data_IF_416618248019
#
_entry.id   IF_416618248019
#
_cell.length_a   1.000
_cell.length_b   1.000
_cell.length_c   1.000
_cell.angle_alpha   90.00
_cell.angle_beta   90.00
_cell.angle_gamma   90.00
#
_symmetry.space_group_name_H-M   'P 1'
#
loop_
_entity.id
_entity.type
_entity.pdbx_description
1 polymer ?
#
# COMPACT_ATOMS: atom_id res chain seq x y z
N UNK A 1 14.68 -21.45 23.26
CA UNK A 1 15.14 -23.24 22.58
C UNK A 1 16.14 -22.84 21.65
N UNK A 2 15.69 -22.87 20.18
CA UNK A 2 16.67 -22.34 19.21
C UNK A 2 17.13 -21.00 19.21
N UNK A 3 16.98 -19.64 19.63
CA UNK A 3 17.64 -18.33 19.51
C UNK A 3 18.71 -18.68 20.40
N UNK A 4 18.74 -19.36 21.82
CA UNK A 4 19.45 -19.33 22.59
C UNK A 4 20.80 -20.20 22.02
N UNK A 5 20.83 -21.33 21.31
CA UNK A 5 21.13 -22.33 20.80
C UNK A 5 22.21 -21.48 19.78
N UNK A 6 22.03 -20.31 18.76
CA UNK A 6 22.43 -19.84 17.91
C UNK A 6 23.61 -18.45 18.65
N UNK A 7 22.51 -18.10 19.83
CA UNK A 7 22.80 -16.56 20.38
C UNK A 7 22.97 -17.01 21.96
N UNK A 8 24.02 -17.44 22.16
CA UNK A 8 24.40 -17.73 23.96
C UNK A 8 23.94 -16.58 24.59
N UNK A 9 23.64 -16.54 26.10
CA UNK A 9 23.44 -15.34 26.99
C UNK A 9 21.74 -14.68 26.45
N UNK A 10 21.02 -15.02 24.94
CA UNK A 10 20.40 -13.73 24.78
C UNK A 10 19.17 -13.95 25.49
N UNK A 11 18.50 -14.59 26.15
CA UNK A 11 17.49 -14.77 27.02
C UNK A 11 17.42 -13.68 28.42
N UNK A 12 19.03 -13.59 28.69
CA UNK A 12 19.05 -13.05 29.61
C UNK A 12 19.29 -10.91 29.34
N UNK A 13 19.25 -11.06 28.33
CA UNK A 13 19.35 -9.38 27.42
C UNK A 13 17.90 -9.04 27.24
N UNK A 14 16.76 -9.45 27.33
CA UNK A 14 15.67 -9.34 27.31
C UNK A 14 15.17 -8.61 28.33
N UNK A 15 14.36 -7.18 28.30
CA UNK A 15 13.71 -5.95 28.98
C UNK A 15 12.23 -6.70 29.24
N UNK A 16 12.21 -6.34 27.89
CA UNK A 16 10.52 -7.02 27.93
C UNK A 16 10.12 -7.52 26.93
N UNK A 17 8.94 -8.12 26.24
CA UNK A 17 8.03 -8.86 25.22
C UNK A 17 6.92 -8.25 24.58
N UNK A 18 6.84 -8.13 23.54
CA UNK A 18 4.92 -7.74 23.24
C UNK A 18 5.21 -8.93 22.29
N UNK A 19 4.12 -9.75 21.88
CA UNK A 19 3.71 -10.38 21.05
C UNK A 19 2.26 -10.61 20.69
N UNK A 20 2.18 -9.97 19.11
CA UNK A 20 0.64 -10.27 17.92
C UNK A 20 0.72 -11.91 17.82
N UNK A 21 -0.53 -12.59 17.73
CA UNK A 21 -0.65 -13.58 17.02
C UNK A 21 -1.46 -13.33 15.84
N UNK A 22 -1.70 -14.04 15.06
CA UNK A 22 -2.49 -13.78 13.89
C UNK A 22 -3.60 -13.27 14.05
N UNK A 23 -4.70 -13.78 14.93
CA UNK A 23 -5.94 -13.16 15.66
C UNK A 23 -6.14 -11.31 15.91
N UNK A 24 -4.55 -11.09 17.22
CA UNK A 24 -4.66 -10.06 17.89
C UNK A 24 -4.31 -8.95 16.43
N UNK A 25 -3.43 -9.82 14.91
CA UNK A 25 -2.81 -8.87 14.09
C UNK A 25 -4.15 -8.21 13.51
N UNK A 26 -4.96 -9.63 13.01
CA UNK A 26 -6.24 -9.09 12.30
C UNK A 26 -7.54 -8.00 13.07
N UNK A 27 -7.31 -7.71 14.37
CA UNK A 27 -7.86 -6.88 15.30
C UNK A 27 -7.15 -5.64 15.53
N UNK A 28 -6.02 -5.92 15.31
CA UNK A 28 -5.27 -4.54 14.99
C UNK A 28 -5.28 -3.61 14.35
N UNK A 29 -5.82 -4.59 12.76
CA UNK A 29 -5.71 -3.97 11.47
C UNK A 29 -6.87 -4.89 10.43
N UNK A 30 -7.94 -4.05 10.65
CA UNK A 30 -9.02 -5.15 9.71
C UNK A 30 -8.51 -5.12 8.20
N UNK A 31 -7.32 -4.73 8.06
CA UNK A 31 -6.91 -4.79 6.55
C UNK A 31 -5.73 -6.84 6.50
N UNK A 32 -5.58 -6.81 7.50
CA UNK A 32 -4.67 -8.01 8.36
C UNK A 32 -5.71 -9.42 8.69
N UNK A 33 -6.46 -9.65 7.38
CA UNK A 33 -7.18 -10.43 7.49
C UNK A 33 -6.82 -12.05 7.80
N UNK A 34 -7.42 -12.70 8.76
CA UNK A 34 -6.08 -14.47 9.31
C UNK A 34 -4.89 -13.76 9.72
N UNK A 35 -3.99 -12.49 10.18
CA UNK A 35 -2.85 -11.82 10.14
C UNK A 35 -2.53 -11.97 9.00
N UNK A 36 -2.86 -11.71 7.63
CA UNK A 36 -1.78 -11.25 6.69
C UNK A 36 -1.59 -9.98 6.82
N UNK A 37 -0.03 -9.63 6.88
CA UNK A 37 0.19 -8.42 6.41
C UNK A 37 0.63 -8.17 5.07
N UNK A 38 0.63 -8.70 4.35
CA UNK A 38 0.10 -8.52 2.77
C UNK A 38 -1.52 -8.07 1.56
N UNK A 39 -2.61 -8.34 3.02
CA UNK A 39 -3.66 -8.30 2.44
C UNK A 39 -4.17 -9.28 1.58
N UNK A 40 -3.59 -10.31 1.56
CA UNK A 40 -3.86 -11.64 0.75
C UNK A 40 -2.46 -12.01 0.20
N UNK A 41 -2.75 -13.16 -0.85
CA UNK A 41 -1.49 -13.38 -0.98
C UNK A 41 -0.89 -12.83 -1.83
N UNK A 42 0.53 -13.12 -2.55
CA UNK A 42 1.08 -12.29 -3.04
C UNK A 42 1.54 -12.87 -4.08
N UNK A 43 1.06 -13.11 -5.41
CA UNK A 43 0.84 -14.09 -6.21
C UNK A 43 1.74 -12.61 -7.72
N UNK A 44 2.18 -13.04 -8.77
CA UNK A 44 2.37 -12.47 -9.64
C UNK A 44 0.89 -11.14 -10.27
N UNK A 45 0.12 -12.04 -10.01
CA UNK A 45 -1.29 -11.01 -10.78
C UNK A 45 -0.99 -10.22 -9.94
N UNK A 46 -1.50 -10.55 -8.88
CA UNK A 46 -1.44 -9.11 -7.62
C UNK A 46 -0.75 -8.46 -7.87
N UNK A 47 0.62 -8.73 -7.72
CA UNK A 47 1.77 -7.88 -7.87
C UNK A 47 1.86 -6.49 -8.91
N UNK A 48 0.67 -7.20 -9.90
CA UNK A 48 0.52 -5.82 -11.82
C UNK A 48 -0.88 -5.52 -10.91
N UNK A 49 -2.03 -6.07 -10.83
CA UNK A 49 -3.59 -6.07 -10.80
C UNK A 49 -4.05 -5.46 -9.74
N UNK A 50 -3.38 -5.79 -8.45
CA UNK A 50 -4.10 -5.11 -7.16
C UNK A 50 -4.27 -3.60 -7.26
N UNK A 51 -5.33 -3.36 -6.67
CA UNK A 51 -6.57 -3.93 -5.97
C UNK A 51 -7.60 -4.18 -6.76
N UNK A 52 -7.37 -3.94 -8.32
CA UNK A 52 -8.55 -4.21 -9.44
C UNK A 52 -7.67 -3.88 -10.59
N UNK A 53 -8.04 -4.93 -11.43
CA UNK A 53 -7.71 -4.74 -13.28
C UNK A 53 -7.86 -3.50 -13.55
N UNK A 54 -7.50 -2.13 -13.75
CA UNK A 54 -7.61 -0.97 -14.37
C UNK A 54 -6.42 -0.40 -14.77
N UNK A 55 -6.16 0.08 -16.16
CA UNK A 55 -5.11 0.73 -16.29
C UNK A 55 -4.32 1.96 -15.65
N UNK A 56 -5.24 2.63 -14.89
CA UNK A 56 -4.47 3.52 -13.61
C UNK A 56 -4.96 2.85 -11.96
N UNK A 57 -4.52 1.84 -11.40
CA UNK A 57 -4.44 1.12 -10.29
C UNK A 57 -4.75 2.09 -8.87
N UNK A 58 -4.07 3.41 -9.17
CA UNK A 58 -4.57 4.26 -7.81
C UNK A 58 -5.40 4.86 -7.96
N UNK A 59 -6.20 5.43 -9.39
CA UNK A 59 -7.20 6.23 -9.07
C UNK A 59 -8.60 5.32 -8.69
N UNK A 60 -9.27 5.85 -7.94
CA UNK A 60 -10.94 5.29 -7.71
C UNK A 60 -11.90 6.13 -8.34
N UNK A 61 -13.09 5.34 -8.13
CA UNK A 61 -14.28 5.38 -8.83
C UNK A 61 -14.72 6.97 -8.87
N UNK A 62 -14.00 7.06 -7.12
CA UNK A 62 -14.55 8.85 -6.34
C UNK A 62 -13.94 9.77 -7.34
N UNK A 63 -14.44 10.62 -8.04
CA UNK A 63 -13.36 12.11 -7.90
C UNK A 63 -12.26 12.38 -7.03
N UNK A 64 -11.16 12.58 -7.54
CA UNK A 64 -10.07 13.24 -6.93
C UNK A 64 -9.89 12.07 -5.55
N UNK A 65 -9.55 11.17 -5.28
CA UNK A 65 -9.92 9.88 -4.34
C UNK A 65 -8.75 8.91 -5.16
N UNK A 66 -7.61 8.82 -4.62
CA UNK A 66 -6.35 7.86 -4.96
C UNK A 66 -6.25 6.92 -3.90
N UNK A 67 -5.35 6.23 -3.99
CA UNK A 67 -5.03 4.82 -3.43
C UNK A 67 -3.49 4.99 -3.27
N UNK A 68 -2.94 4.83 -2.24
CA UNK A 68 -1.64 5.17 -2.19
C UNK A 68 -0.42 3.79 -0.73
N UNK A 69 -1.40 2.99 -1.72
CA UNK A 69 -1.23 1.75 0.07
C UNK A 69 -0.08 0.77 -0.63
N UNK A 70 0.18 -0.35 -0.04
CA UNK A 70 0.97 -1.54 -0.38
C UNK A 70 -0.43 -2.49 -0.88
N UNK A 71 -1.69 -1.93 -1.10
CA UNK A 71 -2.72 -2.69 -1.52
C UNK A 71 -2.48 -2.54 -3.14
N UNK A 72 -1.64 -1.30 -3.14
CA UNK A 72 -1.60 -1.44 -4.83
C UNK A 72 -0.14 -1.21 -5.61
N UNK A 73 -0.29 -1.35 -7.27
CA UNK A 73 1.57 -2.11 -7.47
C UNK A 73 2.44 -1.59 -6.76
N UNK A 74 3.56 -1.19 -6.80
CA UNK A 74 4.29 -3.00 -6.60
C UNK A 74 4.18 -3.87 -5.36
N UNK A 75 3.00 -3.49 -4.63
CA UNK A 75 2.88 -4.07 -3.60
C UNK A 75 3.09 -3.70 -2.27
N UNK A 76 3.82 -4.72 -1.10
CA UNK A 76 4.48 -4.27 0.14
C UNK A 76 6.07 -4.12 0.06
N UNK A 77 6.45 -3.80 1.24
CA UNK A 77 7.60 -3.45 1.03
C UNK A 77 8.02 -1.86 1.22
N UNK A 78 9.25 -1.60 1.57
CA UNK A 78 9.69 -0.09 2.48
C UNK A 78 10.37 0.63 1.01
N UNK A 79 9.80 0.61 0.17
CA UNK A 79 10.44 1.02 -1.27
C UNK A 79 9.93 2.33 -1.67
N UNK A 80 8.59 2.98 -1.28
CA UNK A 80 7.93 4.33 -1.78
C UNK A 80 7.13 3.97 -2.72
N UNK A 81 7.74 3.62 -3.76
CA UNK A 81 7.32 3.59 -5.44
C UNK A 81 5.48 3.61 -5.20
N UNK A 82 4.93 3.18 -4.49
CA UNK A 82 3.11 2.88 -4.05
C UNK A 82 2.50 4.46 -4.68
N UNK A 83 3.18 5.15 -3.23
CA UNK A 83 2.69 6.87 -3.06
C UNK A 83 3.63 7.73 -4.26
N UNK A 84 4.89 7.23 -4.95
CA UNK A 84 4.85 8.36 -5.95
C UNK A 84 4.63 7.77 -7.22
N UNK A 85 3.36 6.53 -7.46
CA UNK A 85 2.96 6.53 -8.76
C UNK A 85 1.79 7.23 -8.68
N UNK A 86 0.86 7.10 -6.78
CA UNK A 86 -0.48 7.27 -6.63
C UNK A 86 -0.43 9.14 -6.84
N UNK A 87 0.89 9.58 -6.47
CA UNK A 87 1.47 10.98 -6.41
C UNK A 87 0.96 11.50 -8.33
N UNK A 88 1.68 10.72 -9.07
CA UNK A 88 1.87 10.84 -10.59
C UNK A 88 0.47 10.41 -11.10
N UNK A 89 -0.40 10.16 -10.55
CA UNK A 89 -1.97 9.76 -11.16
C UNK A 89 -2.75 10.89 -10.55
N UNK A 90 -2.66 11.37 -9.31
CA UNK A 90 -2.93 12.98 -9.11
C UNK A 90 -2.96 13.48 -9.76
N UNK A 91 -1.51 14.03 -10.47
CA UNK A 91 -0.80 14.74 -11.55
C UNK A 91 -2.20 15.06 -12.70
N UNK A 92 -1.78 13.92 -13.51
CA UNK A 92 -2.65 13.55 -14.74
C UNK A 92 -4.28 13.96 -14.08
N UNK A 93 -4.71 13.33 -13.21
CA UNK A 93 -5.90 13.40 -13.20
C UNK A 93 -6.96 14.46 -13.08
N UNK A 94 -5.99 15.55 -12.75
CA UNK A 94 -6.80 16.32 -11.47
C UNK A 94 -6.16 18.01 -11.73
N UNK A 95 -4.76 18.15 -11.94
CA UNK A 95 -3.72 19.22 -12.51
C UNK A 95 -3.78 19.32 -13.75
N UNK A 96 -2.92 18.13 -14.42
CA UNK A 96 -3.44 18.25 -15.81
C UNK A 96 -4.58 18.72 -16.41
N UNK A 97 -5.58 18.00 -16.34
CA UNK A 97 -6.94 18.12 -16.86
C UNK A 97 -7.33 19.49 -16.64
N UNK A 98 -7.38 19.89 -15.21
CA UNK A 98 -7.75 21.62 -14.86
C UNK A 98 -7.20 22.23 -15.29
N UNK A 99 -5.90 22.36 -15.92
CA UNK A 99 -4.82 23.60 -16.87
C UNK A 99 -5.57 23.22 -17.96
N UNK A 100 -6.42 21.59 -18.77
CA UNK A 100 -6.35 21.63 -20.21
C UNK A 100 -7.85 21.97 -20.10
N UNK A 101 -8.77 22.14 -19.31
CA UNK A 101 -10.09 22.90 -19.05
C UNK A 101 -10.32 24.41 -19.09
N UNK A 102 -9.03 24.90 -18.17
CA UNK A 102 -8.89 26.06 -18.60
C UNK A 102 -8.50 26.79 -19.69
N UNK A 103 -7.82 25.96 -20.17
CA UNK A 103 -6.81 26.48 -21.41
C UNK A 103 -8.21 26.32 -22.45
N UNK A 104 -9.08 25.12 -22.73
CA UNK A 104 -10.20 25.12 -23.78
C UNK A 104 -11.39 26.49 -23.52
N UNK A 105 -11.64 26.42 -22.39
CA UNK A 105 -12.23 27.82 -21.66
C UNK A 105 -11.55 29.24 -22.11
N UNK A 106 -10.28 29.87 -22.06
CA UNK A 106 -9.67 30.89 -22.85
C UNK A 106 -10.09 30.98 -23.77
N UNK A 107 -9.66 29.58 -25.06
CA UNK A 107 -9.75 29.85 -26.53
C UNK A 107 -11.05 29.94 -26.80
N UNK A 108 -12.01 29.73 -25.90
CA UNK A 108 -13.42 30.15 -26.31
C UNK A 108 -14.19 31.45 -26.33
N UNK A 109 -13.61 32.10 -25.53
CA UNK A 109 -13.81 33.05 -25.17
C UNK A 109 -13.53 34.33 -26.21
#
# INVERSE_FOLDING_TARGET
AVIEEVAPGFRDTILARHAMDPLALERYDENYVGGDIGGGRVDVRQLLFRPVMRPDPYATPAPNVFLCSSSTPPGGGVHGMCGYHAAQSVLRNVFERDAREGARAAFRA
#
